data_IF_669377877133
#
_entry.id   IF_669377877133
#
_cell.length_a   1.000
_cell.length_b   1.000
_cell.length_c   1.000
_cell.angle_alpha   90.00
_cell.angle_beta   90.00
_cell.angle_gamma   90.00
#
_symmetry.space_group_name_H-M   'P 1'
#
loop_
_entity.id
_entity.type
_entity.pdbx_description
1 polymer ?
#
# COMPACT_ATOMS: atom_id res chain seq x y z
N UNK A 1 -22.22 1.94 32.50
CA UNK A 1 -20.81 1.40 32.76
C UNK A 1 -19.75 2.48 32.11
N UNK A 2 -19.00 2.94 33.38
CA UNK A 2 -17.96 4.20 32.83
C UNK A 2 -16.81 3.64 31.92
N UNK A 3 -16.35 4.89 30.70
CA UNK A 3 -15.20 4.30 30.05
C UNK A 3 -13.87 3.88 31.15
N UNK A 4 -13.31 2.83 31.26
CA UNK A 4 -12.10 2.68 31.66
C UNK A 4 -10.96 3.88 31.16
N UNK A 5 -10.57 4.65 32.17
CA UNK A 5 -9.42 5.66 31.80
C UNK A 5 -8.49 4.97 31.27
N UNK A 6 -8.11 5.73 29.29
CA UNK A 6 -7.03 4.88 29.03
C UNK A 6 -6.10 5.45 29.36
N UNK A 7 -4.65 4.76 29.62
CA UNK A 7 -3.31 4.85 30.28
C UNK A 7 -2.64 5.81 29.25
N UNK A 8 -2.11 7.04 29.60
CA UNK A 8 -1.55 7.65 28.44
C UNK A 8 -0.48 7.47 27.56
N UNK A 9 0.17 6.41 28.01
CA UNK A 9 1.38 5.59 26.92
C UNK A 9 0.40 5.11 25.98
N UNK A 10 -0.58 4.79 26.05
CA UNK A 10 -1.74 4.04 25.15
C UNK A 10 -2.48 4.95 24.27
N UNK A 11 -3.10 6.19 24.89
CA UNK A 11 -3.41 7.15 23.75
C UNK A 11 -2.14 7.59 23.20
N UNK A 12 -1.14 8.13 23.35
CA UNK A 12 0.18 8.16 23.01
C UNK A 12 0.37 7.44 21.80
N UNK A 13 0.29 6.00 21.91
CA UNK A 13 0.50 4.87 21.10
C UNK A 13 -0.34 5.13 19.43
N UNK A 14 -1.77 5.12 20.07
CA UNK A 14 -3.13 5.03 19.16
C UNK A 14 -2.72 6.25 18.51
N UNK A 15 -2.62 7.36 18.74
CA UNK A 15 -2.29 8.66 17.81
C UNK A 15 -1.04 8.24 17.26
N UNK A 16 0.18 8.09 17.64
CA UNK A 16 1.08 7.33 16.53
C UNK A 16 0.96 6.90 15.38
N UNK A 17 0.13 6.18 15.72
CA UNK A 17 -0.55 4.76 14.90
C UNK A 17 -1.30 4.98 13.82
N UNK A 18 -2.66 6.29 14.51
CA UNK A 18 -3.28 7.07 13.40
C UNK A 18 -2.47 7.81 12.60
N UNK A 19 -1.68 8.81 13.05
CA UNK A 19 -0.15 9.17 12.01
C UNK A 19 0.10 8.18 11.21
N UNK A 20 0.55 6.96 11.37
CA UNK A 20 1.13 6.82 10.29
C UNK A 20 0.29 5.72 9.90
N UNK A 21 -1.12 5.43 9.77
CA UNK A 21 -2.16 5.12 9.02
C UNK A 21 -2.21 6.11 7.64
N UNK A 22 -2.23 7.39 8.01
CA UNK A 22 -2.68 8.51 7.37
C UNK A 22 -1.44 8.87 6.01
N UNK A 23 -0.09 8.53 6.99
CA UNK A 23 1.24 8.65 5.96
C UNK A 23 0.72 7.48 4.95
N UNK A 24 0.52 6.01 5.56
CA UNK A 24 1.00 4.99 4.52
C UNK A 24 -0.44 5.21 3.81
N UNK A 25 -1.04 5.27 4.01
CA UNK A 25 -2.31 5.09 3.13
C UNK A 25 -2.22 6.39 1.45
N UNK A 26 -1.16 7.43 2.06
CA UNK A 26 -1.44 8.38 0.84
C UNK A 26 0.09 7.84 0.19
N UNK A 27 1.06 6.26 0.71
CA UNK A 27 2.07 5.92 0.17
C UNK A 27 1.41 5.18 -0.62
N UNK A 28 0.48 4.48 -0.22
CA UNK A 28 -0.12 3.47 -1.10
C UNK A 28 -0.59 4.44 -2.50
N UNK A 29 -1.35 4.89 -2.02
CA UNK A 29 -1.65 5.39 -3.50
C UNK A 29 -1.02 6.31 -4.33
N UNK A 30 0.34 6.34 -3.71
CA UNK A 30 1.30 6.59 -4.94
C UNK A 30 1.52 5.31 -5.60
N UNK A 31 1.74 4.41 -4.95
CA UNK A 31 1.93 2.84 -5.29
C UNK A 31 1.16 2.25 -6.43
N UNK A 32 -0.25 2.68 -6.01
CA UNK A 32 -1.05 1.95 -6.56
C UNK A 32 -1.30 2.57 -8.44
N UNK A 33 -0.94 4.26 -8.45
CA UNK A 33 -0.52 5.03 -9.41
C UNK A 33 0.23 4.32 -10.10
N UNK A 34 1.80 4.20 -9.88
CA UNK A 34 3.03 3.35 -10.15
C UNK A 34 2.36 2.14 -10.48
N UNK A 35 1.66 1.49 -10.10
CA UNK A 35 1.20 -0.16 -10.64
C UNK A 35 0.26 0.24 -11.88
N UNK A 36 -0.46 0.95 -11.93
CA UNK A 36 -1.76 1.25 -12.83
C UNK A 36 -1.14 1.61 -13.90
N UNK A 37 0.04 3.48 -13.78
CA UNK A 37 0.71 3.54 -15.18
C UNK A 37 1.45 1.96 -15.60
N UNK A 38 1.96 0.92 -15.23
CA UNK A 38 2.49 -0.04 -15.48
C UNK A 38 1.47 -1.02 -16.54
N UNK A 39 0.25 -1.08 -16.07
CA UNK A 39 -0.53 -2.03 -16.35
C UNK A 39 -1.11 -1.57 -17.97
N UNK A 40 -1.78 0.54 -18.20
CA UNK A 40 -1.81 0.94 -18.84
C UNK A 40 -0.63 0.98 -20.10
N UNK A 41 0.65 0.77 -19.50
CA UNK A 41 1.84 0.76 -20.64
C UNK A 41 1.88 -0.85 -21.12
N UNK A 42 1.29 -1.67 -20.31
CA UNK A 42 1.35 -3.18 -21.01
C UNK A 42 0.41 -3.29 -21.83
N UNK A 43 -0.83 -3.11 -21.58
CA UNK A 43 -1.90 -3.04 -21.99
C UNK A 43 -2.01 -2.06 -23.77
N UNK A 44 -1.18 -1.11 -23.82
CA UNK A 44 -1.02 -0.46 -24.60
C UNK A 44 -0.15 -1.04 -25.74
N UNK A 45 0.97 -1.64 -25.50
CA UNK A 45 1.70 -2.82 -25.63
C UNK A 45 1.27 -3.82 -26.60
N UNK A 46 0.59 -4.46 -25.56
CA UNK A 46 -0.93 -5.82 -26.27
C UNK A 46 -1.45 -5.17 -27.27
N UNK A 47 -2.23 -4.33 -27.36
CA UNK A 47 -2.63 -3.75 -28.51
C UNK A 47 -1.83 -3.48 -29.89
N UNK A 48 -0.22 -2.68 -29.78
CA UNK A 48 0.15 -2.66 -30.73
C UNK A 48 0.98 -3.90 -31.19
N UNK A 49 0.72 -5.06 -30.27
CA UNK A 49 1.48 -6.09 -30.35
C UNK A 49 1.38 -7.38 -30.77
N UNK A 50 0.17 -7.93 -31.35
CA UNK A 50 -0.55 -9.03 -30.86
C UNK A 50 0.09 -10.39 -30.88
N UNK A 51 1.19 -10.54 -30.93
CA UNK A 51 1.77 -11.81 -30.51
C UNK A 51 2.82 -11.65 -29.08
N UNK A 52 2.68 -10.96 -28.15
CA UNK A 52 3.21 -10.72 -26.64
C UNK A 52 2.28 -11.72 -25.91
N UNK A 53 2.74 -12.51 -25.05
CA UNK A 53 2.45 -13.47 -24.34
C UNK A 53 1.54 -12.57 -22.92
N UNK A 54 0.23 -12.82 -22.94
CA UNK A 54 -0.57 -11.44 -21.80
C UNK A 54 0.11 -11.79 -20.48
N UNK A 55 0.85 -10.69 -20.12
CA UNK A 55 1.33 -10.82 -18.70
C UNK A 55 0.50 -9.43 -18.09
N UNK A 56 -0.53 -9.68 -17.46
CA UNK A 56 -1.55 -8.15 -17.00
C UNK A 56 -0.38 -7.87 -15.66
N UNK A 57 0.82 -6.80 -16.13
CA UNK A 57 1.90 -6.23 -15.01
C UNK A 57 0.94 -5.31 -14.43
N UNK A 58 1.07 -5.15 -12.84
CA UNK A 58 0.30 -3.91 -12.55
C UNK A 58 -0.78 -4.13 -12.08
N UNK A 59 -1.83 -4.52 -12.46
CA UNK A 59 -3.14 -4.65 -12.45
C UNK A 59 -3.24 -5.31 -11.09
N UNK A 60 -3.19 -6.25 -10.40
CA UNK A 60 -2.95 -7.19 -9.22
C UNK A 60 -2.39 -6.29 -8.40
N UNK A 61 -1.55 -5.60 -8.51
CA UNK A 61 -0.58 -4.94 -7.16
C UNK A 61 -1.24 -3.84 -7.13
N UNK A 62 -1.83 -3.25 -8.01
CA UNK A 62 -2.89 -1.86 -8.01
C UNK A 62 -3.98 -1.78 -7.23
N UNK A 63 -4.57 -3.22 -7.30
CA UNK A 63 -5.92 -3.66 -6.89
C UNK A 63 -5.64 -4.48 -5.08
N UNK A 64 -4.36 -4.57 -4.96
CA UNK A 64 -3.64 -5.46 -3.24
C UNK A 64 -3.71 -3.80 -2.69
N UNK A 65 -3.40 -2.43 -3.72
CA UNK A 65 -2.78 -1.64 -3.05
C UNK A 65 -4.04 -0.88 -2.66
N UNK A 66 -5.32 -0.73 -3.45
CA UNK A 66 -6.41 -0.64 -3.01
C UNK A 66 -7.06 -1.10 -1.56
N UNK A 67 -7.37 -2.64 -1.78
CA UNK A 67 -7.37 -3.48 -0.88
C UNK A 67 -6.80 -2.91 0.68
N UNK A 68 -5.53 -2.70 0.55
CA UNK A 68 -4.82 -2.18 2.48
C UNK A 68 -5.06 -1.00 2.54
N UNK A 69 -5.43 -0.29 1.21
CA UNK A 69 -6.21 1.22 2.02
C UNK A 69 -7.57 1.30 2.64
N UNK A 70 -8.17 0.46 2.22
CA UNK A 70 -9.57 -0.25 2.80
C UNK A 70 -9.14 -0.84 4.30
N UNK A 71 -8.69 -1.54 4.67
CA UNK A 71 -7.94 -2.41 5.40
C UNK A 71 -7.33 -1.21 6.85
N UNK A 72 -6.99 0.24 5.88
CA UNK A 72 -6.37 1.15 6.91
C UNK A 72 -7.69 2.10 7.54
N UNK A 73 -8.43 2.12 6.78
CA UNK A 73 -10.00 2.67 7.09
C UNK A 73 -10.32 1.80 7.99
N UNK A 74 -10.89 0.92 8.14
CA UNK A 74 -10.68 -0.24 8.90
C UNK A 74 -10.27 0.13 10.09
N UNK A 75 -9.13 -0.01 10.32
CA UNK A 75 -7.58 0.02 11.38
C UNK A 75 -7.92 1.31 12.17
N UNK A 76 -8.35 2.34 11.37
CA UNK A 76 -8.34 3.64 12.10
C UNK A 76 -9.66 4.04 12.71
N UNK A 77 -10.78 3.25 11.75
CA UNK A 77 -12.19 3.84 12.49
C UNK A 77 -11.98 2.23 14.27
N UNK A 78 -11.24 1.34 13.70
CA UNK A 78 -10.78 0.64 15.18
C UNK A 78 -9.91 1.19 15.91
N UNK A 79 -9.29 2.32 16.14
CA UNK A 79 -8.17 3.11 16.98
C UNK A 79 -8.95 4.10 17.03
N UNK A 80 -9.91 4.96 16.57
CA UNK A 80 -11.04 6.07 17.45
C UNK A 80 -11.85 4.96 17.94
N UNK A 81 -12.40 3.75 17.63
CA UNK A 81 -12.96 3.47 18.66
C UNK A 81 -12.25 3.10 19.90
N UNK A 82 -11.67 2.49 19.97
CA UNK A 82 -10.38 2.26 21.20
C UNK A 82 -10.27 3.59 22.00
N UNK A 83 -9.96 4.32 21.36
CA UNK A 83 -9.66 5.89 21.54
C UNK A 83 -11.30 6.55 22.55
N UNK A 84 -12.67 6.38 21.81
CA UNK A 84 -14.01 6.49 22.73
C UNK A 84 -14.06 5.88 23.68
N UNK A 85 -14.11 4.72 23.20
CA UNK A 85 -14.83 3.64 24.42
C UNK A 85 -13.79 3.23 25.60
N UNK A 86 -12.67 3.49 25.48
CA UNK A 86 -11.52 3.26 26.55
C UNK A 86 -11.32 1.61 25.55
N UNK A 87 -9.59 1.26 26.17
CA UNK A 87 -8.89 0.29 25.75
C UNK A 87 -7.80 -0.16 26.81
N UNK A 88 -7.55 -1.48 27.00
CA UNK A 88 -6.30 -2.21 26.88
C UNK A 88 -5.24 -2.25 26.49
N UNK A 89 -4.08 -2.61 27.40
CA UNK A 89 -2.65 -3.35 26.37
C UNK A 89 -2.52 -3.84 25.58
N UNK A 90 -3.73 -4.84 25.70
CA UNK A 90 -3.60 -6.32 24.85
C UNK A 90 -3.90 -5.83 23.45
N UNK A 91 -5.40 -5.40 23.42
CA UNK A 91 -5.93 -3.96 22.39
C UNK A 91 -5.37 -3.57 21.48
N UNK A 92 -4.28 -2.67 22.10
CA UNK A 92 -3.18 -1.67 21.63
C UNK A 92 -2.48 -2.63 20.79
N UNK A 93 -1.61 -3.15 21.30
CA UNK A 93 -0.70 -4.45 20.89
C UNK A 93 -1.45 -5.27 19.54
N UNK A 94 -2.93 -5.71 19.54
CA UNK A 94 -3.55 -6.07 18.78
C UNK A 94 -3.65 -5.17 17.13
N UNK A 95 -3.99 -3.74 17.60
CA UNK A 95 -4.29 -2.86 16.97
C UNK A 95 -2.83 -2.59 16.27
N UNK A 96 -2.03 -2.51 16.81
CA UNK A 96 0.04 -2.48 16.30
C UNK A 96 0.06 -3.36 15.40
N UNK A 97 0.09 -4.78 16.11
CA UNK A 97 0.59 -6.01 15.41
C UNK A 97 -0.40 -5.62 13.92
N UNK A 98 -1.57 -5.14 14.09
CA UNK A 98 -2.56 -5.06 12.72
C UNK A 98 -1.96 -4.10 11.76
N UNK A 99 -1.38 -3.01 12.33
CA UNK A 99 -0.92 -1.99 11.49
C UNK A 99 0.63 -2.37 10.51
N UNK A 100 1.46 -3.40 11.65
CA UNK A 100 2.64 -3.60 11.09
C UNK A 100 2.70 -4.22 9.86
N UNK A 101 1.85 -5.61 9.99
CA UNK A 101 1.10 -6.49 8.77
C UNK A 101 0.79 -5.56 7.55
N UNK A 102 0.24 -4.70 7.30
CA UNK A 102 0.22 -4.21 6.50
C UNK A 102 0.74 -3.33 5.90
N UNK A 103 2.00 -2.43 6.87
CA UNK A 103 3.26 -1.61 6.09
C UNK A 103 4.09 -2.68 5.98
N UNK A 104 4.34 -4.29 6.50
CA UNK A 104 5.08 -4.91 5.73
C UNK A 104 4.58 -5.38 4.24
N UNK A 105 3.32 -5.50 4.30
CA UNK A 105 2.62 -5.39 3.12
C UNK A 105 2.71 -4.69 1.87
N UNK A 106 2.78 -3.46 2.22
CA UNK A 106 3.31 -2.42 1.56
C UNK A 106 4.39 -1.95 0.91
N UNK A 107 6.00 -2.51 2.13
CA UNK A 107 7.04 -2.57 1.43
C UNK A 107 7.14 -4.09 0.90
N UNK A 108 6.48 -5.52 0.90
CA UNK A 108 6.55 -5.87 -0.32
C UNK A 108 6.32 -5.40 -1.54
N UNK A 109 5.36 -4.51 -1.68
CA UNK A 109 5.05 -3.78 -2.75
C UNK A 109 5.72 -3.18 -3.55
N UNK A 110 6.27 -2.44 -2.63
CA UNK A 110 7.38 -1.11 -3.13
C UNK A 110 8.20 -2.09 -3.58
N UNK A 111 9.39 -3.00 -2.97
CA UNK A 111 10.49 -3.81 -3.63
C UNK A 111 9.45 -4.14 -5.17
N UNK A 112 8.76 -5.11 -5.27
CA UNK A 112 8.07 -5.85 -6.27
C UNK A 112 7.82 -4.61 -7.34
N UNK A 113 7.31 -3.48 -7.26
CA UNK A 113 7.42 -2.00 -7.82
C UNK A 113 8.89 -1.89 -8.27
N UNK A 114 9.89 -1.79 -7.42
CA UNK A 114 10.91 -1.37 -8.11
C UNK A 114 11.77 -3.00 -8.92
N UNK A 115 11.64 -4.01 -8.60
CA UNK A 115 11.66 -5.09 -9.56
C UNK A 115 10.98 -4.99 -10.79
N UNK A 116 10.17 -4.66 -10.97
CA UNK A 116 8.71 -4.85 -11.95
C UNK A 116 9.64 -3.45 -12.69
N UNK A 117 10.08 -2.19 -12.56
CA UNK A 117 10.13 -1.62 -13.08
C UNK A 117 11.85 -1.26 -13.66
N UNK A 118 12.51 -2.37 -13.30
CA UNK A 118 14.24 -2.82 -13.38
C UNK A 118 13.80 -3.49 -14.92
N UNK A 119 12.92 -4.94 -14.42
CA UNK A 119 12.56 -5.72 -15.45
C UNK A 119 12.21 -5.39 -16.29
N UNK A 120 11.06 -3.96 -16.41
CA UNK A 120 10.55 -3.30 -17.81
C UNK A 120 11.80 -2.33 -18.62
N UNK A 121 12.28 -1.62 -17.81
CA UNK A 121 13.87 -1.55 -18.42
C UNK A 121 14.40 -2.08 -18.95
N UNK A 122 14.91 -2.78 -18.79
CA UNK A 122 15.80 -4.13 -19.45
C UNK A 122 14.59 -4.62 -20.88
N UNK A 123 13.10 -4.52 -20.62
CA UNK A 123 12.98 -4.99 -22.13
C UNK A 123 12.86 -3.95 -22.90
N UNK A 124 12.77 -3.17 -22.66
CA UNK A 124 12.92 -1.35 -23.45
C UNK A 124 13.93 -1.88 -24.15
N UNK A 125 13.65 -2.03 -25.86
CA UNK A 125 14.65 -2.20 -27.19
C UNK A 125 15.70 -0.57 -26.52
N UNK A 126 17.39 -0.77 -26.85
CA UNK A 126 17.87 0.38 -26.91
C UNK A 126 17.61 1.06 -28.38
N UNK A 127 16.16 1.59 -28.79
CA UNK A 127 16.38 2.04 -29.75
C UNK A 127 15.72 3.95 -29.93
N UNK A 128 16.77 4.16 -29.70
CA UNK A 128 17.36 5.96 -29.84
C UNK A 128 18.59 6.31 -29.67
N UNK A 129 19.90 5.68 -30.44
CA UNK A 129 21.12 6.86 -30.86
C UNK A 129 21.09 6.19 -32.04
N UNK A 130 20.50 7.17 -33.12
CA UNK A 130 21.49 7.33 -34.26
C UNK A 130 20.24 8.74 -35.15
N UNK A 131 20.80 9.84 -35.07
CA UNK A 131 20.65 10.60 -36.28
C UNK A 131 22.05 10.95 -36.60
N UNK A 132 22.31 11.01 -38.05
CA UNK A 132 23.14 11.29 -39.03
C UNK A 132 23.65 12.93 -38.71
#
# INVERSE_FOLDING_TARGET
MFPEKIAKSHLVKLNRMLDDIARASKDLDGLRMAYQCIADECEHELRCTPDCASVVLGQPQAQRCAEIVVAHVTLKSDIECALTRGTDGKQVGALQVRLDALEDERDTLDSDLRSTQRSLWKLRPIALEDPP
#
